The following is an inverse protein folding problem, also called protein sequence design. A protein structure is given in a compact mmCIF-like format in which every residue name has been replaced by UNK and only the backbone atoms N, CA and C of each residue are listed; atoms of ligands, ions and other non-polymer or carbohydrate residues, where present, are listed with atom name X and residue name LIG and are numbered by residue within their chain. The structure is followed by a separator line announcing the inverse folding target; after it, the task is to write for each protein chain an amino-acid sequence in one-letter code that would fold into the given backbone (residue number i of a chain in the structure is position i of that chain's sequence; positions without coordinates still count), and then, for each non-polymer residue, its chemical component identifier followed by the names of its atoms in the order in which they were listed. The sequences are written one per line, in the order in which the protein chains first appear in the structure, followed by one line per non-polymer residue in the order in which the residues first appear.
data_IF_898899428273
#
_entry.id   IF_898899428273
#
_cell.length_a   1.000
_cell.length_b   1.000
_cell.length_c   1.000
_cell.angle_alpha   90.00
_cell.angle_beta   90.00
_cell.angle_gamma   90.00
#
_symmetry.space_group_name_H-M   'P 1'
#
loop_
_entity.id
_entity.type
_entity.pdbx_description
1 polymer ?
#
# COMPACT_ATOMS: atom_id res chain seq x y z
N UNK A 1 -14.03 20.09 -4.19
CA UNK A 1 -13.44 20.08 -2.86
C UNK A 1 -12.29 19.21 -3.33
N UNK A 2 -11.17 19.83 -3.39
CA UNK A 2 -10.08 18.99 -3.19
C UNK A 2 -9.15 18.94 -1.96
N UNK A 3 -9.44 17.97 -1.42
CA UNK A 3 -8.79 17.83 0.02
C UNK A 3 -6.91 17.69 0.09
N UNK A 4 -6.54 18.96 -0.26
CA UNK A 4 -5.10 18.74 -0.32
C UNK A 4 -4.36 17.54 1.04
N UNK A 5 -3.99 16.74 0.86
CA UNK A 5 -3.76 15.61 1.76
C UNK A 5 -2.88 15.84 2.40
N UNK A 6 -2.19 16.95 3.55
CA UNK A 6 -1.61 16.79 4.38
C UNK A 6 -0.96 15.70 4.59
N UNK A 7 0.40 15.25 3.86
CA UNK A 7 0.93 14.02 4.20
C UNK A 7 1.63 14.53 5.30
N UNK A 8 1.79 14.34 6.67
CA UNK A 8 2.86 14.12 7.66
C UNK A 8 3.24 12.98 6.86
N UNK A 9 4.59 12.86 7.40
CA UNK A 9 5.30 11.93 6.02
C UNK A 9 5.32 10.54 6.32
N UNK A 10 4.26 9.71 7.06
CA UNK A 10 3.77 8.48 6.99
C UNK A 10 2.28 8.08 6.81
N UNK A 11 2.28 6.84 6.44
CA UNK A 11 0.93 6.37 6.37
C UNK A 11 0.32 5.88 7.51
N UNK A 12 -0.61 5.46 7.82
CA UNK A 12 -1.30 4.57 9.04
C UNK A 12 -1.68 3.56 7.94
N UNK A 13 -1.57 2.01 8.54
CA UNK A 13 -2.32 1.01 8.47
C UNK A 13 -3.49 0.72 7.81
N UNK A 14 -4.22 1.63 8.38
CA UNK A 14 -5.79 2.10 7.93
C UNK A 14 -5.99 2.71 6.98
N UNK A 15 -5.03 3.43 6.10
CA UNK A 15 -5.20 3.90 4.56
C UNK A 15 -4.40 3.06 3.54
N UNK A 16 -3.46 2.30 4.12
CA UNK A 16 -3.23 1.12 3.28
C UNK A 16 -4.27 0.25 3.27
N UNK A 17 -4.87 -0.72 4.21
CA UNK A 17 -5.97 -1.28 4.62
C UNK A 17 -7.58 -1.02 3.56
N UNK A 18 -7.59 0.45 3.42
CA UNK A 18 -9.00 1.29 3.16
C UNK A 18 -7.94 0.99 1.16
N UNK A 19 -6.90 1.54 0.96
CA UNK A 19 -6.60 1.25 -0.31
C UNK A 19 -6.82 -0.23 -0.84
N UNK A 20 -6.40 -1.23 -0.46
CA UNK A 20 -6.48 -2.69 -0.11
C UNK A 20 -8.17 -3.31 -0.77
N UNK A 21 -8.77 -2.78 0.42
CA UNK A 21 -10.37 -3.37 0.26
C UNK A 21 -10.82 -2.39 -0.88
N UNK A 22 -10.57 -1.07 -1.53
CA UNK A 22 -11.01 -0.63 -2.37
C UNK A 22 -10.79 -1.38 -3.91
N UNK A 23 -9.59 -1.85 -4.15
CA UNK A 23 -8.72 -2.61 -4.92
C UNK A 23 -9.72 -3.95 -5.29
N UNK A 24 -9.11 -5.07 -4.12
CA UNK A 24 -9.80 -6.30 -3.80
C UNK A 24 -11.36 -6.44 -3.96
N UNK A 25 -12.02 -4.71 -3.98
CA UNK A 25 -13.86 -5.12 -3.34
C UNK A 25 -14.49 -5.58 -2.39
N UNK A 26 -13.39 -6.52 -1.44
CA UNK A 26 -13.42 -7.57 -0.16
C UNK A 26 -12.74 -6.62 1.05
N UNK A 27 -13.63 -6.57 2.00
CA UNK A 27 -12.58 -6.68 3.72
C UNK A 27 -11.49 -7.40 3.58
N UNK A 28 -10.38 -6.85 4.05
CA UNK A 28 -9.48 -7.43 4.32
C UNK A 28 -8.50 -7.40 5.30
N UNK A 29 -8.25 -8.40 6.10
CA UNK A 29 -8.17 -8.55 7.62
C UNK A 29 -6.05 -7.86 7.60
N UNK A 30 -5.66 -7.05 7.73
CA UNK A 30 -4.34 -6.54 8.05
C UNK A 30 -3.13 -7.58 8.35
N UNK A 31 -3.68 -8.82 9.01
CA UNK A 31 -2.46 -9.90 9.11
C UNK A 31 -2.51 -10.75 7.96
N UNK A 32 -3.63 -10.78 7.00
CA UNK A 32 -4.11 -11.91 5.71
C UNK A 32 -2.93 -11.43 4.72
N UNK A 33 -2.58 -13.03 3.93
CA UNK A 33 -1.77 -11.93 3.03
C UNK A 33 -2.80 -11.96 1.50
N UNK A 34 -2.63 -11.01 0.56
CA UNK A 34 -3.31 -10.46 -0.56
C UNK A 34 -3.67 -11.89 -1.48
N UNK A 35 -2.73 -12.64 -1.71
CA UNK A 35 -3.22 -13.78 -2.35
C UNK A 35 -4.54 -14.20 -1.68
N UNK A 36 -4.41 -14.89 -0.33
CA UNK A 36 -5.29 -15.27 0.41
C UNK A 36 -6.65 -15.10 0.47
N UNK A 37 -6.55 -13.81 0.09
CA UNK A 37 -7.59 -13.14 0.12
C UNK A 37 -8.76 -12.68 -1.48
N UNK A 38 -8.22 -13.24 -2.24
CA UNK A 38 -8.67 -12.71 -3.56
C UNK A 38 -7.79 -11.74 -4.66
N UNK A 39 -6.59 -11.49 -3.89
CA UNK A 39 -5.44 -10.65 -4.72
C UNK A 39 -5.19 -11.59 -5.82
N UNK A 40 -4.22 -11.47 -6.83
CA UNK A 40 -3.57 -11.86 -7.88
C UNK A 40 -2.78 -10.87 -7.97
N UNK A 41 -1.96 -11.12 -9.24
CA UNK A 41 -0.91 -10.66 -10.09
C UNK A 41 -1.50 -9.01 -10.69
N UNK A 42 -2.73 -8.89 -10.51
CA UNK A 42 -3.36 -7.71 -11.38
C UNK A 42 -3.77 -6.78 -10.40
N UNK A 43 -4.23 -7.04 -9.29
CA UNK A 43 -4.62 -5.97 -8.02
C UNK A 43 -3.38 -5.54 -7.42
N UNK A 44 -2.36 -6.53 -7.55
CA UNK A 44 -0.87 -6.03 -6.78
C UNK A 44 -0.38 -4.85 -7.97
N UNK A 45 -0.44 -4.75 -9.49
CA UNK A 45 -0.08 -3.91 -10.19
C UNK A 45 -0.88 -2.54 -9.88
N UNK A 46 -2.01 -2.92 -9.67
CA UNK A 46 -3.17 -1.28 -8.93
C UNK A 46 -2.76 -0.83 -7.80
N UNK A 47 -2.17 -1.87 -7.22
CA UNK A 47 -2.03 -0.93 -5.67
C UNK A 47 -0.96 -0.16 -5.69
N UNK A 48 0.33 -1.07 -6.42
CA UNK A 48 1.29 -0.37 -6.84
C UNK A 48 0.68 0.94 -7.34
N UNK A 49 0.54 1.31 -8.37
CA UNK A 49 0.10 2.03 -9.27
C UNK A 49 -0.49 3.26 -8.22
N UNK A 50 -1.73 2.68 -7.45
CA UNK A 50 -2.35 3.90 -6.50
C UNK A 50 -1.77 4.21 -5.40
N UNK A 51 -0.55 3.61 -5.26
CA UNK A 51 0.57 3.96 -3.86
C UNK A 51 1.51 4.98 -4.65
N UNK A 52 1.79 5.29 -5.85
CA UNK A 52 2.77 5.92 -6.29
C UNK A 52 1.38 7.38 -6.61
N UNK A 53 0.32 7.14 -7.51
CA UNK A 53 -0.86 8.26 -7.29
C UNK A 53 -1.16 8.89 -6.13
N UNK A 54 -1.38 7.87 -4.97
CA UNK A 54 -1.64 8.70 -3.89
C UNK A 54 -0.27 9.58 -2.73
N UNK A 55 0.82 8.71 -2.37
CA UNK A 55 1.54 8.87 -2.12
C UNK A 55 3.26 9.75 -2.79
N UNK A 56 3.28 9.29 -3.99
CA UNK A 56 4.19 9.66 -5.03
C UNK A 56 5.31 8.60 -4.52
N UNK A 57 5.02 7.70 -4.14
CA UNK A 57 6.60 6.46 -4.30
C UNK A 57 5.89 5.58 -4.71
N UNK A 58 6.97 4.68 -5.41
CA UNK A 58 7.12 3.43 -6.00
C UNK A 58 7.23 2.32 -4.97
N UNK A 59 6.49 1.48 -5.12
CA UNK A 59 6.71 0.25 -4.60
C UNK A 59 7.10 -1.18 -5.31
N UNK A 60 8.17 -1.46 -4.50
CA UNK A 60 7.83 -2.79 -5.76
C UNK A 60 6.62 -4.05 -5.63
N UNK A 61 6.32 -4.43 -6.96
CA UNK A 61 5.14 -5.27 -7.23
C UNK A 61 5.31 -6.68 -6.37
N UNK A 62 6.44 -7.22 -6.15
CA UNK A 62 6.84 -8.58 -5.54
C UNK A 62 6.71 -8.27 -3.64
N UNK A 63 6.86 -6.93 -3.96
CA UNK A 63 7.06 -6.58 -2.23
C UNK A 63 5.32 -6.65 -1.69
N UNK A 64 4.52 -6.11 -2.68
CA UNK A 64 3.12 -5.74 -2.55
C UNK A 64 2.59 -7.49 -2.44
N UNK A 65 3.21 -8.35 -3.43
CA UNK A 65 2.27 -9.94 -3.62
C UNK A 65 3.12 -10.95 -2.11
N UNK A 66 4.20 -10.01 -1.63
CA UNK A 66 4.16 -10.94 -0.47
C UNK A 66 4.17 -10.50 0.42
N UNK A 67 3.92 -9.31 0.85
CA UNK A 67 3.39 -8.51 1.99
C UNK A 67 1.85 -8.85 2.61
N UNK A 68 2.10 -8.78 3.73
CA UNK A 68 0.30 -8.21 3.99
C UNK A 68 0.00 -6.64 4.13
N UNK A 69 -1.40 -6.40 4.10
CA UNK A 69 -1.68 -4.96 4.01
C UNK A 69 -0.77 -4.33 5.22
N UNK A 70 -0.91 -4.76 6.92
CA UNK A 70 0.15 -4.20 7.49
C UNK A 70 1.25 -3.72 7.18
N UNK A 71 2.31 -5.27 6.46
CA UNK A 71 3.83 -4.95 6.17
C UNK A 71 3.84 -4.13 4.95
N UNK A 72 2.91 -3.94 4.15
CA UNK A 72 2.70 -2.79 3.12
C UNK A 72 2.82 -1.46 3.73
N UNK A 73 2.51 -1.37 4.56
CA UNK A 73 2.96 0.05 5.59
C UNK A 73 4.10 0.45 5.95
N UNK A 74 4.91 -0.55 6.43
CA UNK A 74 6.14 -0.49 6.72
C UNK A 74 7.38 0.20 5.38
N UNK A 75 6.68 -0.89 4.16
CA UNK A 75 7.50 -0.51 3.02
C UNK A 75 7.43 0.71 2.46
N UNK A 76 5.88 0.94 2.84
CA UNK A 76 5.85 2.71 2.17
C UNK A 76 6.37 3.21 2.87
N UNK A 77 5.73 3.46 4.25
CA UNK A 77 7.11 4.03 4.82
C UNK A 77 8.74 4.63 5.12
N UNK A 78 8.81 3.08 4.82
CA UNK A 78 10.43 2.72 4.04
C UNK A 78 10.94 3.34 3.19
N UNK A 79 10.09 4.09 2.21
CA UNK A 79 10.11 4.25 0.51
C UNK A 79 9.59 5.46 1.31
N UNK A 80 8.94 6.27 1.44
CA UNK A 80 8.51 7.63 1.93
C UNK A 80 9.74 8.39 2.80
N UNK A 81 10.73 7.97 3.54
CA UNK A 81 11.57 8.39 4.48
C UNK A 81 12.51 8.52 3.52
N UNK A 82 12.71 7.93 2.44
CA UNK A 82 13.67 7.69 1.37
C UNK A 82 14.88 6.96 1.79
N UNK A 83 15.56 6.35 1.15
CA UNK A 83 16.94 5.42 1.42
C UNK A 83 17.34 6.39 2.16
N UNK A 84 17.60 5.85 3.89
CA UNK A 84 19.08 6.58 5.04
C UNK A 84 19.78 6.30 3.71
N UNK A 85 20.41 7.09 3.19
CA UNK A 85 21.91 6.93 2.51
C UNK A 85 23.09 7.05 3.34
N UNK A 86 22.75 5.88 3.33
CA UNK A 86 23.90 5.13 4.38
C UNK A 86 25.26 5.86 3.57
#
# INVERSE_FOLDING_TARGET
MSVQNTFAGRVSATEIRALVTDVLGVEVPGEGSFIGHGGDSFHAVVIVSRIEEQWGVEVEFLDVLNSTPDGLTETVNAALSGPAQQ
#
